data_IF_882837680544
#
_entry.id   IF_882837680544
#
_cell.length_a   1.000
_cell.length_b   1.000
_cell.length_c   1.000
_cell.angle_alpha   90.00
_cell.angle_beta   90.00
_cell.angle_gamma   90.00
#
_symmetry.space_group_name_H-M   'P 1'
#
loop_
_entity.id
_entity.type
_entity.pdbx_description
1 polymer ?
#
# COMPACT_ATOMS: atom_id res chain seq x y z
N UNK A 1 -12.13 15.33 52.65
CA UNK A 1 -11.67 15.82 51.75
C UNK A 1 -9.94 15.91 50.90
N UNK A 2 -9.48 15.21 51.53
CA UNK A 2 -8.29 14.10 50.36
C UNK A 2 -8.72 13.82 49.29
N UNK A 3 -9.73 12.51 49.45
CA UNK A 3 -10.45 11.39 48.37
C UNK A 3 -11.39 12.34 47.50
N UNK A 4 -11.61 13.60 47.69
CA UNK A 4 -12.55 14.38 46.15
C UNK A 4 -11.29 15.02 45.77
N UNK A 5 -10.52 15.06 46.28
CA UNK A 5 -9.42 15.92 45.58
C UNK A 5 -8.46 15.10 44.66
N UNK A 6 -8.47 13.91 44.96
CA UNK A 6 -7.91 12.34 43.91
C UNK A 6 -8.90 12.54 42.84
N UNK A 7 -10.22 12.53 43.05
CA UNK A 7 -11.23 11.85 42.17
C UNK A 7 -11.36 12.93 41.08
N UNK A 8 -11.21 14.28 41.21
CA UNK A 8 -11.25 15.17 40.34
C UNK A 8 -10.00 15.62 39.45
N UNK A 9 -8.60 15.16 39.90
CA UNK A 9 -7.40 15.23 39.20
C UNK A 9 -7.36 13.97 38.34
N UNK A 10 -8.03 12.22 38.99
CA UNK A 10 -8.53 11.86 38.33
C UNK A 10 -9.19 11.99 36.06
N UNK A 11 -10.49 13.08 37.42
CA UNK A 11 -11.19 13.10 35.97
C UNK A 11 -10.40 14.49 35.50
N UNK A 12 -9.94 15.07 35.38
CA UNK A 12 -9.22 16.13 34.83
C UNK A 12 -7.99 15.31 33.92
N UNK A 13 -7.03 14.41 34.59
CA UNK A 13 -5.94 13.59 33.42
C UNK A 13 -7.27 12.95 32.28
N UNK A 14 -7.72 12.12 32.77
CA UNK A 14 -8.68 11.26 31.94
C UNK A 14 -9.01 12.38 31.03
N UNK A 15 -9.51 13.56 31.05
CA UNK A 15 -10.32 14.32 29.87
C UNK A 15 -9.24 14.80 29.24
N UNK A 16 -8.18 15.31 29.71
CA UNK A 16 -6.99 15.52 28.75
C UNK A 16 -5.96 14.31 28.03
N UNK A 17 -6.32 13.56 28.77
CA UNK A 17 -5.99 12.41 27.86
C UNK A 17 -6.76 11.76 26.85
N UNK A 18 -8.21 11.74 26.96
CA UNK A 18 -8.96 11.62 25.78
C UNK A 18 -8.94 12.99 25.02
N UNK A 19 -8.72 13.94 25.54
CA UNK A 19 -8.66 15.17 24.40
C UNK A 19 -6.95 14.73 23.11
N UNK A 20 -6.63 14.11 24.17
CA UNK A 20 -4.77 13.91 23.15
C UNK A 20 -4.99 12.75 22.35
N UNK A 21 -6.19 11.85 22.84
CA UNK A 21 -5.77 10.45 21.88
C UNK A 21 -6.68 11.02 20.84
N UNK A 22 -8.23 11.67 20.92
CA UNK A 22 -8.96 12.21 19.65
C UNK A 22 -8.32 12.85 18.59
N UNK A 23 -7.28 14.31 19.49
CA UNK A 23 -6.68 14.81 18.27
C UNK A 23 -5.85 13.55 17.39
N UNK A 24 -4.50 12.84 18.13
CA UNK A 24 -3.86 11.94 17.61
C UNK A 24 -4.56 11.15 16.46
N UNK A 25 -5.65 10.81 16.48
CA UNK A 25 -6.63 10.15 15.33
C UNK A 25 -6.88 11.24 14.26
N UNK A 26 -7.22 12.38 14.88
CA UNK A 26 -7.69 13.25 14.00
C UNK A 26 -6.70 13.37 12.75
N UNK A 27 -5.16 13.73 14.00
CA UNK A 27 -4.27 14.17 12.83
C UNK A 27 -3.46 13.00 11.40
N UNK A 28 -3.94 11.78 12.18
CA UNK A 28 -3.21 10.74 11.38
C UNK A 28 -4.73 10.46 10.21
N UNK A 29 -5.80 10.64 10.80
CA UNK A 29 -7.20 10.80 9.35
C UNK A 29 -6.58 12.23 8.11
N UNK A 30 -5.89 13.41 8.94
CA UNK A 30 -5.28 14.40 7.73
C UNK A 30 -4.31 13.57 7.23
N UNK A 31 -3.54 13.23 7.41
CA UNK A 31 -2.41 12.94 7.09
C UNK A 31 -2.46 11.63 6.11
N UNK A 32 -3.68 10.80 6.19
CA UNK A 32 -4.09 9.74 5.38
C UNK A 32 -4.63 10.58 4.39
N UNK A 33 -5.70 11.66 4.78
CA UNK A 33 -6.07 12.19 3.60
C UNK A 33 -5.10 12.70 2.60
N UNK A 34 -4.21 13.32 2.98
CA UNK A 34 -2.64 13.53 2.62
C UNK A 34 -2.58 13.10 1.52
N UNK A 35 -2.20 11.51 1.82
CA UNK A 35 -1.51 10.33 1.09
C UNK A 35 -2.21 9.84 0.36
N UNK A 36 -3.89 10.24 0.55
CA UNK A 36 -4.68 9.83 -0.85
C UNK A 36 -4.53 10.54 -1.94
N UNK A 37 -3.95 11.74 -1.80
CA UNK A 37 -4.30 12.85 -2.98
C UNK A 37 -3.23 12.28 -3.76
N UNK A 38 -3.10 12.81 -4.84
CA UNK A 38 -2.65 12.77 -6.52
C UNK A 38 -1.26 13.40 -6.22
N UNK A 39 -0.16 13.06 -5.39
CA UNK A 39 1.06 13.19 -4.88
C UNK A 39 1.87 12.92 -6.18
N UNK A 40 1.72 12.42 -6.80
CA UNK A 40 2.10 11.42 -8.39
C UNK A 40 3.09 12.59 -9.15
N UNK A 41 2.87 13.90 -9.08
CA UNK A 41 3.54 14.85 -10.31
C UNK A 41 4.86 14.75 -10.28
N UNK A 42 5.32 15.58 -11.69
CA UNK A 42 6.07 14.69 -12.40
C UNK A 42 7.73 15.34 -11.95
N UNK A 43 8.56 14.21 -12.31
CA UNK A 43 9.81 14.48 -12.25
C UNK A 43 10.50 15.73 -12.16
N UNK A 44 11.09 15.73 -10.63
CA UNK A 44 11.44 16.91 -10.82
C UNK A 44 10.66 18.19 -9.58
N UNK A 45 9.41 18.25 -9.75
CA UNK A 45 9.04 19.36 -8.95
C UNK A 45 8.90 19.07 -7.42
N UNK A 46 9.43 20.11 -6.73
CA UNK A 46 9.39 20.16 -5.54
C UNK A 46 8.36 19.94 -4.95
N UNK A 47 7.61 20.10 -3.69
CA UNK A 47 6.05 20.38 -2.84
C UNK A 47 7.15 21.71 -2.18
N UNK A 48 6.62 22.60 -2.91
CA UNK A 48 6.37 24.10 -2.26
C UNK A 48 5.40 24.49 -2.35
N UNK A 49 4.75 25.19 -0.87
CA UNK A 49 4.34 26.38 -0.60
C UNK A 49 4.72 27.57 -1.65
N UNK A 50 4.80 27.73 -2.83
CA UNK A 50 5.01 28.95 -3.05
C UNK A 50 3.82 29.88 -3.30
N UNK A 51 4.40 31.30 -3.40
CA UNK A 51 3.25 32.25 -3.88
C UNK A 51 2.91 31.89 -5.15
N UNK A 52 1.57 32.57 -5.47
CA UNK A 52 0.96 32.26 -6.78
C UNK A 52 1.79 32.49 -7.95
N UNK A 53 1.67 32.23 -8.79
CA UNK A 53 2.31 31.88 -10.56
C UNK A 53 3.59 31.57 -10.82
N UNK A 54 4.08 30.88 -9.91
CA UNK A 54 5.22 29.64 -11.48
C UNK A 54 4.43 27.79 -11.51
N UNK A 55 4.93 27.76 -12.78
CA UNK A 55 4.38 26.60 -13.01
C UNK A 55 4.50 25.35 -12.53
N UNK A 56 4.31 25.43 -11.19
CA UNK A 56 4.20 24.10 -10.53
C UNK A 56 2.29 24.26 -9.75
N UNK A 57 1.59 22.20 -10.54
CA UNK A 57 0.68 22.34 -9.48
C UNK A 57 0.34 22.82 -7.78
N UNK A 58 0.01 23.46 -7.76
CA UNK A 58 0.34 24.45 -6.00
C UNK A 58 -0.62 22.99 -5.31
N UNK A 59 0.29 22.72 -4.24
CA UNK A 59 0.32 21.36 -3.23
C UNK A 59 -1.81 21.72 -2.76
N UNK A 60 -1.34 23.23 -2.80
CA UNK A 60 -3.04 22.95 -2.43
C UNK A 60 -4.25 22.89 -2.95
N UNK A 61 -4.43 22.94 -4.58
CA UNK A 61 -4.53 22.19 -5.54
C UNK A 61 -4.75 20.71 -5.64
N UNK A 62 -3.63 20.13 -5.33
CA UNK A 62 -3.59 18.61 -5.24
C UNK A 62 -4.66 18.51 -4.06
N UNK A 63 -4.08 18.81 -2.56
CA UNK A 63 -5.00 18.90 -1.57
C UNK A 63 -6.12 19.02 -1.50
N UNK A 64 -7.15 19.90 -2.30
CA UNK A 64 -8.09 20.61 -2.77
C UNK A 64 -8.73 19.19 -3.72
N UNK A 65 -8.21 18.53 -4.32
CA UNK A 65 -8.42 17.81 -5.29
C UNK A 65 -8.61 16.37 -4.98
N UNK A 66 -7.92 16.07 -4.09
CA UNK A 66 -7.28 14.72 -3.24
C UNK A 66 -6.76 13.57 -4.01
N UNK A 67 -7.87 12.21 -3.69
CA UNK A 67 -7.38 11.06 -4.93
C UNK A 67 -7.57 11.38 -6.45
N UNK A 68 -7.78 12.68 -6.80
CA UNK A 68 -8.40 12.96 -8.07
C UNK A 68 -7.19 13.32 -9.14
N UNK A 69 -6.49 12.52 -9.59
CA UNK A 69 -5.59 13.39 -11.15
C UNK A 69 -6.27 14.73 -11.59
N UNK A 70 -5.67 15.68 -10.99
CA UNK A 70 -5.76 17.00 -11.55
C UNK A 70 -6.11 16.79 -13.04
N UNK A 71 -5.30 16.89 -13.82
CA UNK A 71 -5.91 16.44 -15.35
C UNK A 71 -6.89 15.76 -15.75
N UNK A 72 -7.22 15.18 -14.94
CA UNK A 72 -8.05 13.93 -15.39
C UNK A 72 -9.51 13.91 -15.09
N UNK A 73 -9.75 14.10 -14.17
CA UNK A 73 -10.74 14.83 -13.70
C UNK A 73 -11.43 16.54 -13.13
N UNK A 74 -11.73 16.97 -14.13
CA UNK A 74 -12.14 18.53 -14.19
C UNK A 74 -13.16 19.12 -13.66
N UNK A 75 -14.01 17.79 -12.72
CA UNK A 75 -15.08 17.97 -12.38
C UNK A 75 -14.96 18.25 -10.85
N UNK A 76 -14.15 18.01 -10.16
CA UNK A 76 -14.29 18.01 -8.62
C UNK A 76 -14.85 17.07 -8.54
N UNK A 77 -14.90 15.71 -8.90
CA UNK A 77 -15.98 14.89 -7.88
C UNK A 77 -14.67 13.79 -7.60
N UNK A 78 -13.95 14.23 -6.46
CA UNK A 78 -13.06 13.12 -5.69
C UNK A 78 -13.68 12.84 -4.21
N UNK A 79 -13.49 11.74 -3.75
CA UNK A 79 -13.82 11.52 -2.07
C UNK A 79 -13.22 12.37 -0.85
N UNK A 80 -11.42 12.48 -0.97
CA UNK A 80 -10.76 12.72 -0.81
C UNK A 80 -10.31 13.81 -0.32
N UNK A 81 -11.00 15.11 -0.79
CA UNK A 81 -10.67 16.85 -0.89
C UNK A 81 -10.62 17.48 0.41
N UNK A 82 -9.18 18.00 0.96
CA UNK A 82 -9.05 18.74 1.76
C UNK A 82 -10.21 20.19 1.75
N UNK A 83 -10.55 20.45 2.65
CA UNK A 83 -11.05 21.79 2.98
C UNK A 83 -9.85 22.87 3.25
N UNK A 84 -10.28 24.31 3.01
CA UNK A 84 -8.82 25.17 3.55
C UNK A 84 -8.34 25.34 4.86
N UNK A 85 -9.28 25.27 5.77
CA UNK A 85 -8.90 25.15 7.11
C UNK A 85 -8.27 23.51 7.26
N UNK A 86 -7.91 22.35 7.18
CA UNK A 86 -7.47 21.49 6.73
C UNK A 86 -6.02 21.64 6.16
N UNK A 87 -5.98 22.29 4.94
CA UNK A 87 -4.93 22.45 4.64
C UNK A 87 -3.72 23.64 5.23
N UNK A 88 -4.56 24.49 5.39
CA UNK A 88 -3.71 25.58 6.79
C UNK A 88 -3.30 24.77 7.59
N UNK A 89 -4.13 23.86 8.48
CA UNK A 89 -3.44 23.42 9.89
C UNK A 89 -2.58 21.85 9.22
N UNK A 90 -2.56 21.40 7.86
CA UNK A 90 -1.13 20.32 7.90
C UNK A 90 -0.15 21.30 7.43
N UNK A 91 -0.72 21.86 6.81
CA UNK A 91 0.54 23.79 6.29
C UNK A 91 1.35 24.24 7.74
N UNK A 92 0.83 24.32 8.58
CA UNK A 92 1.06 25.19 10.09
C UNK A 92 1.70 23.80 10.84
N UNK A 93 1.49 22.25 10.71
CA UNK A 93 1.84 21.88 12.02
C UNK A 93 2.62 20.34 11.25
N UNK A 94 2.81 20.18 9.72
CA UNK A 94 3.83 19.32 9.21
C UNK A 94 3.80 19.51 7.90
N UNK A 95 5.03 18.67 7.64
CA UNK A 95 5.58 18.65 5.73
C UNK A 95 6.07 17.31 5.28
N UNK A 96 5.57 16.98 4.01
CA UNK A 96 6.00 16.01 3.61
C UNK A 96 7.50 15.93 3.25
N UNK A 97 7.79 14.95 3.47
CA UNK A 97 9.47 14.66 3.41
C UNK A 97 9.72 14.08 2.30
N UNK A 98 8.99 13.23 2.02
CA UNK A 98 9.15 12.20 0.79
C UNK A 98 7.92 11.41 0.51
N UNK A 99 7.45 11.65 -1.04
CA UNK A 99 6.46 10.43 -1.27
C UNK A 99 6.75 9.56 -2.16
N UNK A 100 6.29 8.54 -2.25
CA UNK A 100 6.83 6.96 -3.31
C UNK A 100 5.72 6.58 -3.55
N UNK A 101 6.19 6.57 -4.74
CA UNK A 101 4.73 6.98 -5.82
C UNK A 101 4.42 5.27 -6.46
N UNK A 102 3.30 5.15 -6.96
CA UNK A 102 3.03 3.69 -7.47
C UNK A 102 4.03 2.98 -8.05
N UNK A 103 4.62 2.01 -7.21
CA UNK A 103 5.40 1.20 -7.91
C UNK A 103 4.91 -0.26 -8.63
N UNK A 104 5.88 -0.99 -8.76
CA UNK A 104 5.50 -1.81 -9.94
C UNK A 104 4.26 -3.52 -8.71
N UNK A 105 4.53 -2.56 -7.87
CA UNK A 105 3.26 -4.04 -6.90
C UNK A 105 2.28 -3.42 -6.44
N UNK A 106 1.72 -1.42 -7.15
CA UNK A 106 0.50 -0.63 -6.85
C UNK A 106 1.16 0.17 -5.01
N UNK A 107 1.79 -0.26 -4.97
CA UNK A 107 2.50 0.65 -3.17
C UNK A 107 3.12 1.79 -3.29
N UNK A 108 2.77 2.36 -1.94
CA UNK A 108 2.49 3.85 -2.64
C UNK A 108 2.73 4.10 -0.56
N UNK A 109 3.24 5.18 -0.29
CA UNK A 109 3.64 5.82 1.06
C UNK A 109 3.77 6.96 1.28
N UNK A 110 3.69 8.20 1.83
CA UNK A 110 3.77 9.74 2.38
C UNK A 110 4.91 9.53 3.56
N UNK A 111 5.71 9.88 3.79
CA UNK A 111 6.73 10.23 4.92
C UNK A 111 5.83 11.58 5.30
N UNK A 112 6.03 11.93 6.52
CA UNK A 112 6.05 13.12 6.80
C UNK A 112 7.03 13.52 7.95
N UNK A 113 7.01 15.17 8.65
CA UNK A 113 7.21 15.09 9.71
C UNK A 113 6.74 16.25 10.44
N UNK A 114 6.34 16.35 11.41
CA UNK A 114 5.82 17.34 12.08
C UNK A 114 6.61 18.86 12.27
N UNK A 115 5.99 19.87 12.44
CA UNK A 115 7.06 21.18 12.25
C UNK A 115 6.63 21.55 13.99
N UNK A 116 7.11 22.54 14.58
CA UNK A 116 7.21 23.63 15.56
C UNK A 116 6.28 24.58 14.98
N UNK A 117 5.79 25.72 16.18
CA UNK A 117 5.72 27.02 16.14
C UNK A 117 6.61 28.07 15.33
N UNK A 118 7.61 27.93 15.25
CA UNK A 118 8.99 28.55 14.22
C UNK A 118 9.08 27.70 12.88
N UNK A 119 8.05 26.62 12.16
CA UNK A 119 7.83 26.07 11.15
C UNK A 119 9.32 24.91 10.92
N UNK A 120 10.11 24.55 11.88
CA UNK A 120 11.23 24.20 11.73
C UNK A 120 10.99 22.62 12.26
N UNK A 121 10.69 21.07 11.27
CA UNK A 121 10.98 19.83 12.17
C UNK A 121 11.33 19.70 13.48
N UNK A 122 10.42 18.97 14.04
CA UNK A 122 11.09 18.47 15.56
C UNK A 122 11.54 17.37 15.63
N UNK A 123 11.43 16.23 14.77
CA UNK A 123 12.40 14.55 14.58
C UNK A 123 11.27 13.77 14.89
N UNK A 124 9.71 13.82 14.83
CA UNK A 124 8.81 13.37 14.61
C UNK A 124 8.23 13.03 13.47
N UNK A 125 8.16 11.79 13.34
CA UNK A 125 7.61 11.16 11.77
C UNK A 125 7.07 10.23 11.46
N UNK A 126 6.05 10.76 10.52
CA UNK A 126 4.61 9.84 9.81
C UNK A 126 4.54 9.12 8.69
N UNK A 127 4.84 7.99 8.48
CA UNK A 127 4.71 7.09 7.54
C UNK A 127 2.92 6.87 7.30
N UNK A 128 2.25 7.28 6.14
CA UNK A 128 1.31 7.32 5.53
C UNK A 128 1.05 5.78 4.45
N UNK A 129 0.70 4.95 4.75
CA UNK A 129 0.12 4.18 4.05
C UNK A 129 -1.15 4.48 2.71
N UNK A 130 -1.06 4.54 1.24
CA UNK A 130 -2.19 4.65 1.04
C UNK A 130 -3.13 3.45 0.21
N UNK A 131 -4.16 3.90 0.03
CA UNK A 131 -5.41 2.72 0.26
C UNK A 131 -5.52 2.39 -1.74
N UNK A 132 -6.50 1.18 -1.81
CA UNK A 132 -6.68 1.30 -3.39
C UNK A 132 -7.00 2.41 -4.20
N UNK A 133 -6.74 2.44 -5.33
CA UNK A 133 -6.82 3.35 -6.05
C UNK A 133 -7.88 2.65 -6.89
N UNK A 134 -9.17 2.21 -6.69
CA UNK A 134 -10.28 1.92 -7.55
C UNK A 134 -10.44 2.02 -8.66
N UNK A 135 -10.26 3.18 -9.79
CA UNK A 135 -9.94 3.47 -10.88
C UNK A 135 -9.20 2.63 -11.41
N UNK A 136 -9.82 2.37 -12.84
CA UNK A 136 -8.07 1.58 -13.95
C UNK A 136 -7.48 2.97 -14.33
N UNK A 137 -6.07 2.59 -14.75
CA UNK A 137 -4.84 3.40 -15.13
C UNK A 137 -5.59 4.64 -16.28
N UNK A 138 -6.61 3.98 -17.08
CA UNK A 138 -6.77 4.75 -17.84
C UNK A 138 -7.95 5.83 -17.41
N UNK A 139 -8.27 5.59 -16.49
CA UNK A 139 -8.95 6.94 -15.62
C UNK A 139 -8.06 7.67 -14.14
N UNK A 140 -6.68 7.00 -14.43
CA UNK A 140 -6.13 7.75 -13.21
C UNK A 140 -6.40 6.92 -11.75
N UNK A 141 -6.40 5.47 -11.82
CA UNK A 141 -6.58 5.00 -10.50
C UNK A 141 -5.59 3.91 -10.39
N UNK A 142 -5.52 2.54 -10.33
CA UNK A 142 -4.82 1.54 -10.12
C UNK A 142 -4.96 -0.01 -9.90
N UNK A 143 -6.47 0.06 -10.17
CA UNK A 143 -7.07 -0.79 -10.14
C UNK A 143 -6.35 -2.68 -10.16
N UNK A 144 -5.55 -2.91 -11.61
CA UNK A 144 -4.95 -3.70 -11.56
C UNK A 144 -4.27 -4.41 -10.84
N UNK A 145 -3.65 -3.50 -9.97
CA UNK A 145 -2.57 -3.76 -8.86
C UNK A 145 -3.42 -4.14 -7.48
N UNK A 146 -3.99 -2.67 -7.22
CA UNK A 146 -4.57 -2.47 -5.89
C UNK A 146 -6.10 -3.85 -6.20
N UNK A 147 -6.37 -3.95 -6.86
CA UNK A 147 -8.21 -3.99 -6.55
C UNK A 147 -8.20 -5.54 -6.48
N UNK A 148 -9.49 -6.11 -6.34
CA UNK A 148 -9.68 -7.61 -6.63
C UNK A 148 -8.84 -8.34 -7.07
N UNK A 149 -8.17 -8.11 -8.78
CA UNK A 149 -7.18 -8.79 -9.74
C UNK A 149 -5.83 -8.57 -8.52
N UNK A 150 -5.27 -7.69 -7.60
CA UNK A 150 -4.22 -8.03 -6.93
C UNK A 150 -4.03 -7.73 -5.22
N UNK A 151 -3.90 -6.20 -5.17
CA UNK A 151 -3.47 -6.46 -3.34
C UNK A 151 -5.04 -7.16 -2.71
N UNK A 152 -6.17 -6.01 -2.97
CA UNK A 152 -7.10 -6.69 -1.84
C UNK A 152 -8.04 -8.15 -2.19
N UNK A 153 -7.38 -8.52 -3.40
CA UNK A 153 -7.88 -10.14 -3.81
C UNK A 153 -6.80 -11.26 -2.85
N UNK A 154 -5.36 -10.34 -3.11
CA UNK A 154 -4.76 -11.54 -2.04
C UNK A 154 -4.61 -11.53 -0.55
N UNK A 155 -5.07 -10.12 -0.22
CA UNK A 155 -5.75 -9.85 1.48
C UNK A 155 -6.74 -11.17 1.32
N UNK A 156 -7.83 -10.99 0.77
CA UNK A 156 -8.85 -11.95 0.80
C UNK A 156 -8.88 -12.90 0.79
N UNK A 157 -7.64 -13.73 -0.20
CA UNK A 157 -8.01 -15.06 -0.37
C UNK A 157 -6.72 -15.70 0.35
N UNK A 158 -5.71 -15.16 0.41
CA UNK A 158 -4.27 -15.44 1.00
C UNK A 158 -3.68 -14.41 2.68
N UNK A 159 -4.67 -13.54 2.92
CA UNK A 159 -4.32 -12.80 4.31
C UNK A 159 -3.23 -11.86 3.90
N UNK A 160 -2.38 -11.62 3.01
CA UNK A 160 -1.49 -10.59 2.69
C UNK A 160 -1.04 -10.31 1.16
N UNK A 161 -0.77 -9.01 1.49
CA UNK A 161 -0.66 -8.48 -0.25
C UNK A 161 0.83 -8.62 0.12
N UNK A 162 1.57 -9.06 -0.29
CA UNK A 162 3.01 -10.02 -0.14
C UNK A 162 3.99 -8.87 -0.95
N UNK A 163 3.49 -8.92 -2.45
CA UNK A 163 4.05 -7.59 -2.99
C UNK A 163 4.07 -6.16 -2.87
N UNK A 164 3.30 -5.90 -2.29
CA UNK A 164 3.46 -4.39 -2.06
C UNK A 164 3.92 -4.28 -0.09
N UNK A 165 3.84 -5.57 0.43
CA UNK A 165 4.55 -5.39 2.03
C UNK A 165 6.35 -5.78 1.49
N UNK A 166 6.86 -6.48 0.31
CA UNK A 166 7.98 -6.53 0.13
C UNK A 166 8.37 -5.10 -0.62
N UNK A 167 7.44 -4.36 -0.96
CA UNK A 167 7.72 -2.82 -1.24
C UNK A 167 7.97 -1.86 -0.34
N UNK A 168 6.99 -2.11 0.63
CA UNK A 168 7.12 -1.54 1.92
C UNK A 168 8.53 -1.14 2.88
N UNK A 169 8.72 -2.67 2.65
CA UNK A 169 10.15 -3.42 3.56
C UNK A 169 11.20 -2.85 2.85
N UNK A 170 11.54 -2.40 1.30
CA UNK A 170 12.55 -1.92 0.72
C UNK A 170 12.38 -0.35 1.15
N UNK A 171 10.92 0.45 0.91
CA UNK A 171 11.10 1.58 0.93
C UNK A 171 11.25 2.15 2.34
N UNK A 172 10.79 1.46 3.67
CA UNK A 172 11.68 1.46 4.61
C UNK A 172 12.77 1.33 4.96
N UNK A 173 13.46 0.34 4.44
CA UNK A 173 14.96 0.11 4.60
C UNK A 173 15.75 1.17 3.82
N UNK A 174 15.30 1.50 2.58
CA UNK A 174 16.06 2.69 1.63
C UNK A 174 16.15 4.45 2.93
N UNK A 175 14.69 4.61 3.07
CA UNK A 175 14.88 5.36 4.11
C UNK A 175 15.57 5.47 5.54
N UNK A 176 15.78 4.07 5.92
CA UNK A 176 16.65 4.24 6.87
C UNK A 176 18.20 4.45 6.35
N UNK A 177 18.37 4.15 5.21
CA UNK A 177 19.56 4.33 4.77
C UNK A 177 20.09 5.73 4.16
N UNK A 178 18.96 6.43 4.66
CA UNK A 178 19.30 7.74 4.05
C UNK A 178 18.98 8.10 2.58
N UNK A 179 18.07 7.14 1.96
CA UNK A 179 18.08 7.61 0.66
C UNK A 179 16.06 7.96 0.35
N UNK A 180 16.24 8.48 -0.62
CA UNK A 180 14.73 8.51 -1.26
C UNK A 180 14.57 7.99 -2.78
N UNK A 181 13.59 7.60 -3.12
CA UNK A 181 13.06 7.02 -4.38
C UNK A 181 13.10 8.49 -5.44
N UNK A 182 13.71 8.80 -6.44
CA UNK A 182 13.87 9.80 -7.21
C UNK A 182 13.45 8.90 -8.86
N UNK A 183 11.98 9.63 -9.09
CA UNK A 183 11.22 9.09 -10.18
C UNK A 183 12.38 9.77 -11.22
N UNK A 184 12.45 8.56 -12.50
CA UNK A 184 13.05 9.41 -13.57
C UNK A 184 11.64 9.34 -14.87
N UNK A 185 10.62 8.67 -14.44
CA UNK A 185 9.87 7.85 -15.56
C UNK A 185 8.23 8.54 -14.67
N UNK A 186 7.73 9.42 -14.72
CA UNK A 186 6.16 9.57 -14.13
C UNK A 186 5.18 8.95 -15.11
N UNK A 187 5.23 8.42 -16.26
CA UNK A 187 4.61 7.73 -17.13
C UNK A 187 5.17 6.11 -16.66
N UNK A 188 5.63 5.82 -16.43
CA UNK A 188 6.23 4.19 -15.68
C UNK A 188 6.15 3.72 -14.37
N UNK A 189 6.57 4.89 -13.39
CA UNK A 189 6.14 5.36 -11.97
C UNK A 189 7.91 4.71 -11.66
N UNK A 190 9.02 4.22 -12.94
CA UNK A 190 10.66 3.95 -12.87
C UNK A 190 11.05 5.11 -12.22
N UNK A 191 12.16 4.65 -11.12
CA UNK A 191 13.28 5.85 -10.88
C UNK A 191 14.55 4.69 -9.48
N UNK A 192 14.98 5.30 -9.33
CA UNK A 192 16.08 5.04 -8.58
C UNK A 192 16.26 5.65 -7.22
N UNK A 193 16.79 4.71 -6.46
CA UNK A 193 17.21 5.68 -4.83
C UNK A 193 18.37 6.09 -4.82
N UNK A 194 18.39 6.92 -4.15
CA UNK A 194 19.75 7.86 -4.15
C UNK A 194 18.90 8.94 -2.66
N UNK A 195 20.82 9.24 -2.44
CA UNK A 195 21.41 9.62 -0.96
C UNK A 195 20.12 11.01 -0.98
N UNK A 196 19.54 11.70 0.20
CA UNK A 196 19.37 13.07 -0.17
C UNK A 196 19.10 13.31 1.63
N UNK A 197 19.67 14.64 1.86
CA UNK A 197 20.01 15.42 3.00
C UNK A 197 18.59 15.30 3.61
N UNK A 198 17.18 15.54 3.32
CA UNK A 198 15.98 15.84 3.79
C UNK A 198 15.71 14.64 5.01
N UNK A 199 16.16 13.33 4.37
CA UNK A 199 15.84 12.16 5.02
C UNK A 199 16.47 11.93 5.93
N UNK A 200 17.76 12.34 5.91
CA UNK A 200 18.78 11.92 6.91
C UNK A 200 18.34 12.19 8.43
N UNK A 201 17.57 13.13 8.40
CA UNK A 201 16.91 13.25 10.21
C UNK A 201 16.46 12.10 10.47
N UNK A 202 15.41 11.43 9.11
CA UNK A 202 14.16 10.33 9.28
C UNK A 202 15.11 9.19 9.75
N UNK A 203 16.51 9.03 9.29
CA UNK A 203 17.41 7.71 9.27
C UNK A 203 17.70 7.58 10.46
N UNK A 204 17.96 8.43 11.28
CA UNK A 204 18.46 9.04 12.91
C UNK A 204 17.52 8.65 13.67
N UNK A 205 16.74 8.76 13.26
CA UNK A 205 15.75 9.24 14.28
C UNK A 205 14.50 7.68 14.63
N UNK A 206 14.19 7.74 15.99
CA UNK A 206 13.16 6.37 16.59
C UNK A 206 11.86 6.84 16.57
N UNK A 207 11.37 8.03 15.98
CA UNK A 207 9.80 8.37 16.53
C UNK A 207 9.22 8.05 15.33
N UNK A 208 8.50 7.15 15.21
CA UNK A 208 7.77 6.98 13.78
C UNK A 208 6.61 6.28 14.24
N UNK A 209 5.43 7.16 13.93
CA UNK A 209 3.89 6.58 14.16
C UNK A 209 3.37 6.31 12.77
N UNK A 210 2.74 5.02 12.29
CA UNK A 210 2.68 5.02 11.23
C UNK A 210 0.91 5.11 10.85
N UNK A 211 0.14 5.28 9.93
CA UNK A 211 -1.57 5.25 9.20
C UNK A 211 -1.67 5.14 8.44
N UNK A 212 -2.88 4.25 8.23
CA UNK A 212 -3.03 3.54 6.85
C UNK A 212 -4.72 3.41 6.74
N UNK A 213 -5.61 3.65 5.66
CA UNK A 213 -7.29 3.44 5.31
C UNK A 213 -7.27 2.25 4.32
N UNK A 214 -8.11 1.38 5.02
CA UNK A 214 -8.30 0.30 4.01
C UNK A 214 -7.11 -0.91 3.73
N UNK A 215 -7.06 -1.01 2.46
CA UNK A 215 -5.54 -1.19 2.03
C UNK A 215 -4.12 -1.42 2.81
N UNK A 216 -3.74 0.41 2.87
CA UNK A 216 -2.81 0.89 3.73
C UNK A 216 -2.97 0.62 4.95
N UNK A 217 -4.21 0.22 5.44
CA UNK A 217 -4.53 0.13 7.09
C UNK A 217 -3.93 -1.45 6.98
N UNK A 218 -3.84 -2.43 6.45
CA UNK A 218 -3.48 -3.70 6.23
C UNK A 218 -1.81 -3.67 6.38
N UNK A 219 -1.32 -2.57 5.49
CA UNK A 219 0.18 -2.22 5.62
C UNK A 219 0.90 -1.76 6.66
N UNK A 220 -0.34 -0.70 7.51
CA UNK A 220 0.26 -0.56 8.64
C UNK A 220 -0.01 -1.29 9.62
N UNK A 221 -0.76 -2.52 9.59
CA UNK A 221 -0.90 -3.37 10.64
C UNK A 221 0.25 -4.30 10.60
N UNK A 222 0.65 -4.48 9.21
CA UNK A 222 1.78 -5.42 9.50
C UNK A 222 3.32 -5.13 9.31
N UNK A 223 3.02 -3.94 9.02
CA UNK A 223 4.41 -2.84 9.51
C UNK A 223 4.68 -2.31 10.69
N UNK A 224 3.60 -2.23 11.87
CA UNK A 224 3.39 -2.62 13.65
C UNK A 224 4.05 -3.76 13.75
N UNK A 225 4.01 -4.70 13.14
CA UNK A 225 4.16 -6.43 13.83
C UNK A 225 5.41 -6.60 13.30
N UNK A 226 5.82 -6.00 12.12
CA UNK A 226 7.51 -6.03 11.98
C UNK A 226 8.39 -5.50 12.64
N UNK A 227 7.86 -3.92 12.85
CA UNK A 227 8.69 -3.17 13.67
C UNK A 227 7.81 -2.93 15.06
N UNK A 228 8.16 -3.69 15.97
CA UNK A 228 7.24 -3.09 17.37
C UNK A 228 7.14 -1.84 18.03
N UNK A 229 8.53 -1.31 18.23
CA UNK A 229 8.77 -0.21 18.17
C UNK A 229 7.68 1.10 18.04
N UNK A 230 6.54 0.70 16.76
CA UNK A 230 6.19 1.43 15.53
C UNK A 230 4.93 1.84 16.76
N UNK A 231 4.27 2.84 16.43
CA UNK A 231 2.61 2.67 16.84
C UNK A 231 2.04 2.51 15.25
N UNK A 232 0.76 1.92 15.20
CA UNK A 232 -0.15 2.88 13.83
C UNK A 232 -1.25 2.70 14.15
N UNK A 233 -1.92 3.71 13.85
CA UNK A 233 -3.48 3.86 13.52
C UNK A 233 -4.05 3.55 12.64
N UNK A 234 -4.99 2.91 12.59
CA UNK A 234 -5.15 2.03 11.32
C UNK A 234 -7.02 2.38 11.29
N UNK A 235 -7.61 2.84 9.69
CA UNK A 235 -9.01 2.83 9.63
C UNK A 235 -9.30 1.93 8.60
N UNK A 236 -10.44 1.09 9.15
CA UNK A 236 -10.79 0.45 8.39
C UNK A 236 -10.39 -0.75 7.97
N UNK A 237 -9.49 -1.25 8.55
CA UNK A 237 -8.66 -2.09 8.06
C UNK A 237 -8.92 -3.29 7.95
N UNK A 238 -8.50 -3.97 6.35
CA UNK A 238 -8.62 -4.98 6.10
C UNK A 238 -7.92 -6.44 7.20
N UNK A 239 -7.41 -6.16 8.03
CA UNK A 239 -6.80 -7.27 8.78
C UNK A 239 -5.55 -7.54 8.26
N UNK A 240 -4.97 -8.59 9.23
CA UNK A 240 -3.61 -9.39 8.61
C UNK A 240 -3.99 -10.80 8.38
N UNK A 241 -3.48 -11.66 7.47
CA UNK A 241 -3.49 -13.32 8.02
C UNK A 241 -3.05 -13.68 8.77
N UNK A 242 -3.16 -15.33 8.77
CA UNK A 242 -2.04 -16.21 9.37
C UNK A 242 -0.96 -16.87 9.17
N UNK A 243 0.29 -16.82 9.80
CA UNK A 243 1.42 -17.93 9.18
C UNK A 243 0.89 -19.50 10.16
N UNK A 244 0.62 -20.34 9.36
CA UNK A 244 0.75 -22.02 9.98
C UNK A 244 -0.39 -21.85 10.90
N UNK A 245 -1.93 -20.85 10.84
CA UNK A 245 -2.88 -20.68 11.32
C UNK A 245 -2.48 -20.35 12.59
N UNK A 246 -1.50 -19.56 12.74
CA UNK A 246 -1.49 -18.37 13.91
C UNK A 246 -1.35 -17.19 13.29
N UNK A 247 -1.04 -16.38 14.48
CA UNK A 247 -1.05 -15.06 14.38
C UNK A 247 0.30 -14.36 13.79
N UNK A 248 0.74 -13.97 12.51
CA UNK A 248 1.80 -13.41 12.28
C UNK A 248 2.68 -12.59 13.70
N UNK A 249 3.79 -13.00 13.35
CA UNK A 249 5.13 -12.69 14.28
C UNK A 249 6.02 -11.98 13.50
N UNK A 250 6.62 -10.80 13.77
CA UNK A 250 7.62 -9.99 13.35
C UNK A 250 8.14 -10.84 12.27
N UNK A 251 9.32 -11.79 13.03
CA UNK A 251 9.93 -13.12 12.20
C UNK A 251 9.49 -13.60 11.16
N UNK A 252 8.20 -14.34 11.55
CA UNK A 252 7.28 -14.95 10.49
C UNK A 252 7.06 -13.84 9.27
N UNK A 253 6.75 -12.56 9.32
CA UNK A 253 6.17 -11.96 8.28
C UNK A 253 7.18 -12.12 7.45
N UNK A 254 8.37 -11.13 8.34
CA UNK A 254 9.75 -10.97 7.51
C UNK A 254 10.49 -11.97 6.84
N UNK A 255 9.92 -13.29 7.19
CA UNK A 255 10.61 -14.61 6.40
C UNK A 255 9.94 -15.21 5.76
N UNK A 256 8.63 -14.43 5.15
CA UNK A 256 7.35 -15.11 4.58
C UNK A 256 8.12 -13.36 3.58
N UNK A 257 8.06 -12.13 3.67
CA UNK A 257 8.45 -11.44 2.34
C UNK A 257 9.95 -12.12 1.80
N UNK A 258 10.86 -12.18 3.09
CA UNK A 258 12.02 -13.09 2.12
C UNK A 258 12.20 -13.69 1.11
N UNK A 259 10.96 -15.17 1.71
CA UNK A 259 11.05 -15.99 0.51
C UNK A 259 9.77 -15.68 -0.33
N UNK A 260 9.17 -14.79 -0.76
CA UNK A 260 8.44 -14.09 -2.13
C UNK A 260 9.59 -13.42 -2.63
N UNK A 261 10.68 -12.56 -1.87
CA UNK A 261 11.29 -11.91 -2.72
C UNK A 261 12.21 -12.85 -3.22
N UNK A 262 12.99 -13.82 -2.54
CA UNK A 262 13.59 -14.69 -3.17
C UNK A 262 12.91 -15.93 -4.43
N UNK A 263 11.51 -16.27 -4.24
CA UNK A 263 10.71 -16.76 -5.36
C UNK A 263 10.87 -16.11 -6.39
N UNK A 264 10.98 -14.45 -6.30
CA UNK A 264 10.81 -13.77 -7.34
C UNK A 264 11.68 -13.60 -8.39
N UNK A 265 13.00 -13.22 -7.42
CA UNK A 265 14.06 -13.34 -7.58
C UNK A 265 14.82 -14.16 -8.91
N UNK A 266 14.13 -15.59 -8.75
CA UNK A 266 14.77 -16.92 -8.54
C UNK A 266 15.20 -16.84 -10.30
N UNK A 267 15.66 -17.59 -10.90
CA UNK A 267 16.31 -17.66 -12.32
C UNK A 267 15.66 -18.71 -12.79
N UNK A 268 14.86 -19.91 -12.20
CA UNK A 268 14.48 -20.96 -12.39
C UNK A 268 16.04 -22.30 -12.23
N UNK A 269 17.10 -21.66 -11.68
CA UNK A 269 18.59 -22.37 -11.65
C UNK A 269 18.91 -23.10 -10.31
N UNK A 270 19.69 -24.23 -9.61
CA UNK A 270 19.39 -24.86 -8.88
C UNK A 270 20.82 -24.14 -7.68
N UNK A 271 21.13 -23.30 -8.08
CA UNK A 271 22.43 -22.72 -6.85
C UNK A 271 21.54 -21.88 -6.14
N UNK A 272 20.44 -21.00 -6.91
CA UNK A 272 19.92 -19.89 -6.05
C UNK A 272 18.04 -20.01 -5.59
N UNK A 273 18.30 -21.70 -5.19
CA UNK A 273 16.46 -22.19 -5.26
C UNK A 273 16.40 -21.46 -3.48
N UNK A 274 14.76 -20.99 -3.72
CA UNK A 274 15.01 -19.94 -2.69
C UNK A 274 14.60 -20.89 -1.00
N UNK A 275 14.92 -20.76 0.02
CA UNK A 275 15.08 -21.50 1.33
C UNK A 275 14.27 -20.74 2.04
N UNK A 276 13.30 -21.46 2.69
CA UNK A 276 12.74 -21.29 3.82
C UNK A 276 12.46 -22.25 4.64
N UNK A 277 12.75 -21.91 6.43
CA UNK A 277 12.05 -22.68 7.31
C UNK A 277 10.73 -23.08 7.43
N UNK A 278 9.88 -21.87 6.98
CA UNK A 278 8.19 -22.32 7.18
C UNK A 278 7.94 -22.72 5.96
N UNK A 279 8.77 -23.26 4.56
CA UNK A 279 8.26 -23.06 3.72
C UNK A 279 9.12 -24.51 3.12
N UNK A 280 9.48 -25.47 3.82
CA UNK A 280 10.35 -26.97 3.27
C UNK A 280 9.35 -27.25 2.13
N UNK A 281 7.96 -27.73 1.96
CA UNK A 281 7.12 -28.29 1.43
C UNK A 281 8.08 -27.85 -0.03
N UNK A 282 7.81 -26.79 -0.60
CA UNK A 282 8.47 -25.21 -1.22
C UNK A 282 9.69 -26.21 -2.24
N UNK A 283 10.68 -26.46 -1.58
CA UNK A 283 11.68 -27.52 -1.49
C UNK A 283 11.37 -29.10 -2.56
N UNK A 284 10.46 -29.77 -1.42
CA UNK A 284 10.00 -30.67 -2.07
C UNK A 284 9.32 -30.87 -3.19
N UNK A 285 8.33 -30.03 -3.82
CA UNK A 285 7.61 -29.34 -4.72
C UNK A 285 8.82 -29.33 -6.07
N UNK A 286 9.94 -28.69 -5.67
CA UNK A 286 10.63 -28.27 -6.78
C UNK A 286 11.76 -29.36 -6.84
N UNK A 287 11.82 -30.08 -6.36
CA UNK A 287 12.99 -31.26 -6.45
C UNK A 287 12.36 -32.30 -7.02
N UNK A 288 10.79 -32.31 -6.67
CA UNK A 288 9.90 -33.43 -8.07
C UNK A 288 9.68 -32.67 -9.14
N UNK A 289 9.32 -31.43 -9.24
CA UNK A 289 9.32 -30.41 -10.43
C UNK A 289 10.93 -30.65 -11.34
N UNK A 290 11.79 -30.80 -10.66
CA UNK A 290 13.09 -30.89 -11.69
C UNK A 290 13.63 -32.21 -11.84
N UNK A 291 12.62 -33.60 -10.95
CA UNK A 291 12.81 -34.84 -11.33
C UNK A 291 11.72 -35.48 -12.87
N UNK A 292 10.70 -33.96 -12.93
CA UNK A 292 9.96 -34.58 -13.61
C UNK A 292 10.36 -33.48 -15.06
N UNK A 293 10.76 -32.66 -14.92
CA UNK A 293 11.78 -31.66 -16.33
C UNK A 293 12.75 -32.82 -16.70
N UNK A 294 13.55 -33.15 -15.63
CA UNK A 294 14.49 -34.56 -16.26
C UNK A 294 14.19 -35.75 -17.21
N UNK A 295 12.59 -35.94 -16.97
CA UNK A 295 11.85 -36.84 -17.70
C UNK A 295 11.30 -36.16 -18.98
N UNK A 296 11.09 -35.03 -19.28
CA UNK A 296 11.11 -34.60 -20.77
C UNK A 296 9.65 -33.97 -21.08
N UNK A 297 8.46 -33.60 -19.48
CA UNK A 297 7.35 -33.36 -19.34
C UNK A 297 7.24 -31.89 -20.24
N UNK A 298 6.15 -31.27 -19.93
CA UNK A 298 5.80 -29.75 -20.47
C UNK A 298 5.30 -29.13 -18.65
N UNK A 299 6.13 -28.45 -18.66
CA UNK A 299 6.36 -27.85 -16.82
C UNK A 299 5.27 -27.27 -16.41
N UNK A 300 5.09 -27.88 -14.86
CA UNK A 300 4.36 -27.55 -14.00
C UNK A 300 4.23 -26.76 -13.22
N UNK A 301 4.99 -25.38 -13.70
CA UNK A 301 5.61 -24.40 -12.83
C UNK A 301 4.51 -23.86 -11.59
N UNK A 302 3.18 -23.92 -12.57
CA UNK A 302 1.65 -23.88 -11.63
C UNK A 302 1.58 -23.85 -10.50
N UNK A 303 2.02 -25.16 -10.42
CA UNK A 303 1.95 -26.57 -9.45
C UNK A 303 2.57 -25.92 -7.92
N UNK A 304 3.77 -25.47 -7.98
CA UNK A 304 4.64 -25.37 -7.06
C UNK A 304 4.47 -23.72 -6.42
N UNK A 305 4.41 -22.64 -6.88
CA UNK A 305 3.03 -21.51 -6.94
C UNK A 305 2.20 -21.87 -5.96
N UNK A 306 1.51 -22.75 -6.41
CA UNK A 306 -0.03 -23.07 -5.99
C UNK A 306 -0.24 -23.66 -4.53
N UNK A 307 1.55 -24.48 -4.43
CA UNK A 307 1.42 -25.23 -3.28
C UNK A 307 2.21 -24.43 -2.48
N UNK A 308 2.73 -22.89 -2.49
CA UNK A 308 2.98 -22.14 -1.59
C UNK A 308 1.74 -21.43 -1.58
N UNK A 309 1.37 -20.94 -2.37
CA UNK A 309 -0.30 -19.94 -2.20
C UNK A 309 -1.36 -20.77 -1.20
N UNK A 310 -1.71 -22.15 -1.34
CA UNK A 310 -2.54 -23.10 -0.50
C UNK A 310 -1.91 -22.97 0.98
N UNK A 311 -0.75 -22.77 1.39
CA UNK A 311 -0.07 -22.56 2.70
C UNK A 311 -0.80 -21.47 3.58
N UNK A 312 -0.96 -20.50 2.75
CA UNK A 312 -1.23 -18.87 3.22
C UNK A 312 -2.97 -18.78 3.51
N UNK A 313 -3.99 -20.04 2.96
CA UNK A 313 -5.17 -19.62 2.81
C UNK A 313 -5.28 -20.56 3.79
N UNK A 314 -4.95 -21.42 4.94
CA UNK A 314 -5.50 -22.49 5.58
C UNK A 314 -6.68 -23.54 4.73
N UNK A 315 -6.32 -24.84 4.40
CA UNK A 315 -6.22 -25.42 3.23
C UNK A 315 -7.77 -25.62 3.59
N UNK A 316 -8.42 -25.75 2.08
CA UNK A 316 -9.61 -26.78 2.02
C UNK A 316 -9.31 -26.60 0.39
N UNK A 317 -9.52 -27.89 -0.25
CA UNK A 317 -9.24 -28.57 -1.18
C UNK A 317 -10.84 -28.15 -2.02
N UNK A 318 -10.03 -27.15 -3.02
CA UNK A 318 -11.18 -26.97 -3.99
C UNK A 318 -10.47 -26.26 -5.00
N UNK A 319 -10.11 -27.16 -6.12
CA UNK A 319 -9.61 -26.46 -7.49
C UNK A 319 -10.53 -25.39 -8.12
N UNK A 320 -9.66 -24.44 -8.66
CA UNK A 320 -11.05 -23.71 -9.25
C UNK A 320 -10.47 -22.14 -9.68
N UNK A 321 -10.37 -21.24 -10.71
CA UNK A 321 -10.15 -19.78 -10.90
C UNK A 321 -8.97 -19.00 -10.05
N UNK A 322 -8.67 -19.26 -8.95
CA UNK A 322 -7.19 -18.97 -8.33
C UNK A 322 -5.84 -19.06 -8.85
N UNK A 323 -5.75 -20.12 -9.44
CA UNK A 323 -4.20 -20.20 -10.03
C UNK A 323 -3.91 -19.28 -11.10
N UNK A 324 -4.59 -18.80 -11.97
CA UNK A 324 -4.54 -17.54 -12.71
C UNK A 324 -4.60 -16.87 -12.81
N UNK A 325 -4.66 -16.25 -11.20
CA UNK A 325 -4.49 -14.42 -11.03
C UNK A 325 -2.68 -14.31 -10.41
N UNK A 326 -2.37 -15.35 -10.29
CA UNK A 326 -1.11 -15.43 -9.85
C UNK A 326 0.08 -15.82 -11.14
N UNK A 327 -0.39 -16.89 -12.15
CA UNK A 327 0.34 -16.76 -13.60
C UNK A 327 0.14 -15.15 -14.28
N UNK A 328 -1.07 -14.86 -13.95
CA UNK A 328 -1.22 -13.28 -14.81
C UNK A 328 -0.63 -12.07 -13.92
N UNK A 329 0.36 -12.48 -12.40
CA UNK A 329 0.98 -11.62 -11.78
C UNK A 329 2.40 -11.78 -12.39
N UNK A 330 3.16 -13.13 -12.64
CA UNK A 330 4.16 -13.68 -13.18
C UNK A 330 4.27 -12.87 -14.55
N UNK A 331 3.31 -13.48 -15.48
CA UNK A 331 3.53 -13.05 -16.73
C UNK A 331 3.29 -11.49 -16.84
N UNK A 332 2.94 -10.98 -15.96
CA UNK A 332 2.94 -8.90 -15.74
C UNK A 332 4.40 -8.86 -15.32
N UNK A 333 4.94 -9.37 -14.61
CA UNK A 333 6.47 -8.77 -14.02
C UNK A 333 7.65 -9.22 -14.70
N UNK A 334 7.25 -11.13 -15.98
CA UNK A 334 8.54 -11.02 -16.48
C UNK A 334 8.35 -10.67 -17.85
N UNK A 335 7.65 -9.87 -18.24
CA UNK A 335 8.03 -9.04 -19.79
C UNK A 335 6.87 -10.25 -20.82
N UNK A 336 6.01 -11.24 -20.62
CA UNK A 336 5.03 -11.10 -21.38
C UNK A 336 5.88 -11.95 -22.46
N UNK A 337 6.16 -13.42 -21.98
CA UNK A 337 6.96 -14.33 -22.97
C UNK A 337 6.30 -15.64 -22.51
N UNK A 338 5.13 -16.11 -21.50
CA UNK A 338 4.39 -16.69 -21.56
C UNK A 338 3.18 -17.25 -22.27
N UNK A 339 2.99 -17.14 -23.64
CA UNK A 339 2.33 -16.85 -24.27
C UNK A 339 1.22 -18.16 -24.54
N UNK A 340 -0.27 -17.07 -24.04
CA UNK A 340 -1.82 -17.54 -23.97
C UNK A 340 -2.55 -16.59 -24.37
N UNK A 341 -2.97 -16.21 -25.53
CA UNK A 341 -3.92 -15.96 -25.92
C UNK A 341 -4.73 -14.44 -25.24
N UNK A 342 -4.42 -13.10 -25.03
CA UNK A 342 -4.89 -12.06 -24.70
C UNK A 342 -5.85 -11.54 -25.88
N UNK A 343 -6.13 -12.06 -26.84
CA UNK A 343 -6.92 -11.24 -27.81
C UNK A 343 -8.29 -11.98 -27.14
N UNK A 344 -8.33 -13.09 -26.59
CA UNK A 344 -9.78 -13.33 -26.54
C UNK A 344 -10.71 -12.92 -25.37
N UNK A 345 -9.72 -12.26 -24.01
CA UNK A 345 -10.36 -11.86 -23.34
C UNK A 345 -10.66 -10.31 -23.06
N UNK A 346 -9.62 -9.71 -24.06
CA UNK A 346 -10.37 -8.20 -24.09
C UNK A 346 -11.40 -7.74 -24.99
N UNK A 347 -12.13 -8.92 -25.74
CA UNK A 347 -13.41 -8.84 -26.48
C UNK A 347 -14.61 -9.30 -25.31
N UNK A 348 -13.99 -10.07 -24.34
CA UNK A 348 -15.31 -10.77 -23.63
C UNK A 348 -15.80 -9.34 -22.58
N UNK A 349 -14.51 -8.82 -21.76
CA UNK A 349 -14.25 -7.39 -21.32
C UNK A 349 -15.20 -6.40 -21.53
N UNK A 350 -14.59 -6.23 -22.83
CA UNK A 350 -15.97 -5.11 -24.05
C UNK A 350 -17.26 -4.96 -23.38
N UNK A 351 -17.16 -6.54 -24.05
CA UNK A 351 -19.24 -7.03 -24.17
C UNK A 351 -19.83 -6.71 -22.63
N UNK A 352 -18.91 -6.72 -21.48
CA UNK A 352 -19.48 -6.77 -19.75
C UNK A 352 -19.59 -5.22 -19.42
N UNK A 353 -18.53 -4.25 -19.91
CA UNK A 353 -18.81 -2.78 -20.11
C UNK A 353 -19.80 -2.13 -20.30
N UNK A 354 -20.60 -2.87 -21.73
CA UNK A 354 -21.18 -2.19 -22.36
C UNK A 354 -22.91 -2.81 -21.36
N UNK A 355 -22.92 -3.57 -21.27
CA UNK A 355 -24.25 -3.96 -20.65
C UNK A 355 -24.61 -3.32 -19.04
N UNK A 356 -23.46 -3.05 -18.23
CA UNK A 356 -23.59 -2.74 -16.99
C UNK A 356 -23.71 -0.63 -16.99
N UNK A 357 -23.51 -0.01 -17.55
CA UNK A 357 -23.32 1.24 -18.00
C UNK A 357 -24.91 1.94 -18.44
N UNK A 358 -26.13 1.32 -18.74
CA UNK A 358 -27.17 2.13 -18.62
C UNK A 358 -28.04 1.41 -17.51
N UNK A 359 -27.89 2.59 -16.03
CA UNK A 359 -28.99 2.04 -15.25
C UNK A 359 -30.12 3.05 -15.45
N UNK A 360 -31.19 1.96 -15.43
CA UNK A 360 -32.65 2.29 -15.29
C UNK A 360 -33.25 3.05 -14.67
N UNK A 361 -33.40 4.45 -15.28
CA UNK A 361 -33.74 5.50 -14.45
C UNK A 361 -35.01 5.15 -13.26
N UNK A 362 -36.01 4.26 -13.53
CA UNK A 362 -36.99 3.76 -12.65
C UNK A 362 -36.54 2.82 -11.25
N UNK A 363 -35.37 2.72 -11.05
CA UNK A 363 -34.80 1.92 -9.98
C UNK A 363 -34.38 2.86 -8.43
N UNK A 364 -34.55 4.27 -8.93
CA UNK A 364 -33.71 5.12 -7.61
C UNK A 364 -35.11 5.76 -7.09
N UNK A 365 -36.16 5.47 -7.04
CA UNK A 365 -37.53 6.23 -6.56
C UNK A 365 -38.07 5.46 -5.75
N UNK A 366 -38.00 4.46 -4.49
CA UNK A 366 -38.36 3.55 -3.52
C UNK A 366 -37.31 3.50 -2.96
N UNK A 367 -37.37 4.31 -1.59
CA UNK A 367 -37.01 4.25 -0.26
C UNK A 367 -36.75 5.86 0.42
N UNK A 368 -37.69 6.33 0.08
CA UNK A 368 -38.35 7.51 1.04
C UNK A 368 -39.90 7.14 1.90
N UNK A 369 -39.44 7.75 3.35
CA UNK A 369 -40.73 7.46 4.22
C UNK A 369 -41.46 5.96 4.54
N UNK A 370 -40.91 5.54 5.86
CA UNK A 370 -41.63 5.18 6.97
C UNK A 370 -40.71 5.63 7.95
#
# INVERSE_FOLDING_TARGET
>A
MSTRRSSIRQLIDREKNMTTTARNYLDMALLQTVAESYLHLEAGQRWSFLPPGQEAVELAVILRQGSNHPNRNAGGDGATGLTDTQQDYFGDNYEIVMHYPNDASGFSATLFERKNAAGHGTGEFFLSFRSTEYPYATLGGDWARDGKPGADGDIGSHGFALAQLSSMEEMYRQLRLGNIFQVTNTTTGEGHWVPNAEVLRFSQSQNLTVTGYSLGAHMATAFAIMHPEVQAYTFNAAGVGTINGQPPTATGLLEVIRFYDAVMAWDGSSETTPNSPLFPEFHVGLANYRGWLASGGQSPLTDDIRQFISYFSGGDEVYGERGDAVMAMLDRHLGGTIGIGLEQQASALANYAISNLNPDPSRLQRRRVS
#
